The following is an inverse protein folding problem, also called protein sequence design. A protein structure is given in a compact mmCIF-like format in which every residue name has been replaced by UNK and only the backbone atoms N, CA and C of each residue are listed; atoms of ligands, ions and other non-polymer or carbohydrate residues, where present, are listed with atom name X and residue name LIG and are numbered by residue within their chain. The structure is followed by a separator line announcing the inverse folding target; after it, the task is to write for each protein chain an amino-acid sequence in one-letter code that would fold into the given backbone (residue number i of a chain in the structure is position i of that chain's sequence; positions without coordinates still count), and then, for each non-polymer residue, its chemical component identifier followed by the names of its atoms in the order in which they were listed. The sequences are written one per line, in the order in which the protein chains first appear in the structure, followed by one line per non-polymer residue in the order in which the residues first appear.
data_IF_365753673574
#
_entry.id   IF_365753673574
#
_cell.length_a   1.000
_cell.length_b   1.000
_cell.length_c   1.000
_cell.angle_alpha   90.00
_cell.angle_beta   90.00
_cell.angle_gamma   90.00
#
_symmetry.space_group_name_H-M   'P 1'
#
loop_
_entity.id
_entity.type
_entity.pdbx_description
1 polymer ?
#
# COMPACT_ATOMS: atom_id res chain seq x y z
N UNK A 1 -28.65 6.08 33.95
CA UNK A 1 -29.86 5.85 34.24
C UNK A 1 -30.58 6.16 32.73
N UNK A 2 -31.52 4.66 32.22
CA UNK A 2 -32.15 4.77 30.94
C UNK A 2 -33.67 4.43 31.28
N UNK A 3 -34.01 5.31 30.54
CA UNK A 3 -36.14 5.11 30.67
C UNK A 3 -36.19 4.45 29.62
N UNK A 4 -37.30 3.53 29.57
CA UNK A 4 -37.83 2.94 28.47
C UNK A 4 -39.43 3.75 28.19
N UNK A 5 -39.81 4.53 29.16
CA UNK A 5 -40.85 5.99 28.73
C UNK A 5 -40.36 6.97 28.21
N UNK A 6 -41.07 7.37 27.40
CA UNK A 6 -41.18 8.94 27.08
C UNK A 6 -40.90 9.69 28.35
N UNK A 7 -39.86 10.71 28.74
CA UNK A 7 -39.70 11.79 29.47
C UNK A 7 -40.47 12.86 29.09
N UNK A 8 -40.98 13.55 30.73
CA UNK A 8 -41.87 14.64 30.33
C UNK A 8 -41.04 15.95 29.72
N UNK A 9 -39.49 16.10 29.79
CA UNK A 9 -38.66 16.99 29.24
C UNK A 9 -38.06 16.15 27.80
N UNK A 10 -38.46 15.73 27.10
CA UNK A 10 -37.60 15.22 25.85
C UNK A 10 -36.29 16.28 25.36
N UNK A 11 -36.80 17.41 25.84
CA UNK A 11 -34.98 18.44 25.21
C UNK A 11 -33.71 17.75 26.12
N UNK A 12 -33.67 17.17 26.95
CA UNK A 12 -32.70 16.80 27.69
C UNK A 12 -32.48 15.90 27.66
N UNK A 13 -32.95 14.87 26.99
CA UNK A 13 -32.43 13.21 26.95
C UNK A 13 -32.06 13.00 25.67
N UNK A 14 -31.61 12.08 24.96
CA UNK A 14 -31.11 11.23 23.76
C UNK A 14 -31.86 10.48 24.05
N UNK A 15 -32.36 10.06 22.72
CA UNK A 15 -32.38 8.46 21.47
C UNK A 15 -31.83 7.69 21.49
N UNK A 16 -31.68 6.65 21.91
CA UNK A 16 -31.49 5.59 21.82
C UNK A 16 -32.56 4.35 21.17
N UNK A 17 -32.02 4.10 19.73
CA UNK A 17 -32.59 2.29 19.14
C UNK A 17 -31.57 1.65 19.16
N UNK A 18 -32.32 0.38 20.52
CA UNK A 18 -31.83 -0.74 20.26
C UNK A 18 -32.50 -1.60 19.76
N UNK A 19 -32.58 -2.79 19.16
CA UNK A 19 -33.51 -3.93 19.01
C UNK A 19 -34.84 -3.64 18.56
N UNK A 20 -35.10 -2.45 17.75
CA UNK A 20 -36.46 -2.03 17.52
C UNK A 20 -36.99 -1.17 19.10
N UNK A 21 -36.76 -1.21 20.15
CA UNK A 21 -37.03 -0.30 21.19
C UNK A 21 -36.39 0.92 21.47
N UNK A 22 -37.44 1.83 21.94
CA UNK A 22 -36.73 3.39 21.95
C UNK A 22 -36.18 3.66 23.91
N UNK A 23 -35.18 3.88 24.03
CA UNK A 23 -34.77 4.42 24.92
C UNK A 23 -34.05 5.67 25.44
N UNK A 24 -34.53 6.38 26.22
CA UNK A 24 -34.11 7.83 26.50
C UNK A 24 -33.20 7.94 27.66
N UNK A 25 -31.79 8.21 27.04
CA UNK A 25 -30.59 8.78 28.50
C UNK A 25 -30.43 10.11 28.37
N UNK A 26 -30.55 10.05 29.71
CA UNK A 26 -29.97 12.04 30.05
C UNK A 26 -29.02 12.30 29.44
N UNK A 27 -28.89 13.64 28.71
CA UNK A 27 -27.82 14.52 28.33
C UNK A 27 -26.88 14.83 29.60
N UNK A 28 -26.46 13.82 30.24
CA UNK A 28 -25.35 13.95 31.34
C UNK A 28 -24.26 15.43 30.93
N UNK A 29 -23.81 16.04 31.37
CA UNK A 29 -22.94 17.72 31.69
C UNK A 29 -21.74 16.15 30.78
N UNK A 30 -21.48 16.79 29.41
CA UNK A 30 -20.49 16.37 28.32
C UNK A 30 -18.90 17.23 29.35
N UNK A 31 -18.49 16.03 30.26
CA UNK A 31 -17.31 16.15 30.42
C UNK A 31 -16.88 16.15 29.51
N UNK A 32 -15.87 17.43 29.06
CA UNK A 32 -14.71 17.14 27.97
C UNK A 32 -14.00 16.02 28.48
N UNK A 33 -13.95 14.87 27.77
CA UNK A 33 -12.63 13.40 28.09
C UNK A 33 -11.60 14.20 27.35
N UNK A 34 -11.00 14.73 28.67
CA UNK A 34 -9.41 15.12 28.97
C UNK A 34 -8.68 13.79 28.29
N UNK A 35 -8.68 13.55 27.08
CA UNK A 35 -7.77 12.17 26.97
C UNK A 35 -6.44 12.46 27.59
N UNK A 36 -6.15 11.54 28.95
CA UNK A 36 -4.54 11.70 29.61
C UNK A 36 -3.70 11.78 28.54
N UNK A 37 -3.29 12.67 27.98
CA UNK A 37 -1.87 12.46 27.84
C UNK A 37 -0.65 11.68 28.23
N UNK A 38 -0.17 10.77 27.73
CA UNK A 38 0.62 9.43 28.06
C UNK A 38 2.05 10.49 29.01
N UNK A 39 2.09 10.15 30.24
CA UNK A 39 3.42 10.53 30.69
C UNK A 39 4.73 11.11 29.94
N UNK A 40 5.06 10.38 28.78
CA UNK A 40 6.20 10.52 27.74
C UNK A 40 5.84 11.53 27.12
N UNK A 41 4.48 11.83 26.69
CA UNK A 41 4.05 13.08 26.22
C UNK A 41 4.12 14.40 26.39
N UNK A 42 4.31 14.40 27.65
CA UNK A 42 4.82 15.51 28.77
C UNK A 42 5.88 16.21 28.49
N UNK A 43 6.93 15.77 28.35
CA UNK A 43 8.15 16.19 27.87
C UNK A 43 8.33 15.94 26.75
N UNK A 44 8.11 16.09 25.32
CA UNK A 44 7.93 15.97 23.73
C UNK A 44 8.26 17.47 24.22
N UNK A 45 9.58 17.95 23.08
CA UNK A 45 9.76 19.23 22.39
C UNK A 45 8.91 19.73 21.75
N UNK A 46 8.21 20.98 21.90
CA UNK A 46 7.49 21.08 20.54
C UNK A 46 7.73 21.39 19.51
N UNK A 47 9.11 21.09 19.25
CA UNK A 47 9.42 20.56 17.68
C UNK A 47 9.66 19.63 17.38
N UNK A 48 8.74 18.38 18.27
CA UNK A 48 9.27 17.18 18.01
C UNK A 48 8.67 16.32 16.19
N UNK A 49 7.90 17.20 16.39
CA UNK A 49 7.19 16.40 14.61
C UNK A 49 8.19 16.96 14.03
N UNK A 50 8.48 18.47 14.34
CA UNK A 50 9.52 19.21 12.63
C UNK A 50 10.46 18.10 12.95
N UNK A 51 11.26 17.96 13.79
CA UNK A 51 12.72 17.02 13.61
C UNK A 51 12.23 15.92 13.43
N UNK A 52 11.24 15.29 13.74
CA UNK A 52 11.04 13.82 13.00
C UNK A 52 11.02 13.94 11.87
N UNK A 53 10.22 15.00 11.16
CA UNK A 53 9.70 15.14 9.76
C UNK A 53 11.17 15.34 8.71
N UNK A 54 12.01 16.33 9.85
CA UNK A 54 13.59 16.25 9.07
C UNK A 54 14.21 15.45 8.84
N UNK A 55 14.21 14.64 9.99
CA UNK A 55 15.22 13.52 10.08
C UNK A 55 14.65 12.66 9.03
N UNK A 56 13.44 12.46 8.68
CA UNK A 56 12.69 11.08 7.40
C UNK A 56 13.43 11.72 6.26
N UNK A 57 13.00 13.20 6.07
CA UNK A 57 13.44 14.11 4.83
C UNK A 57 15.01 13.83 4.41
N UNK A 58 16.24 14.06 5.23
CA UNK A 58 17.47 13.71 5.36
C UNK A 58 17.64 12.30 5.16
N UNK A 59 16.99 11.56 5.81
CA UNK A 59 17.08 10.44 5.22
C UNK A 59 16.75 9.33 3.92
N UNK A 60 15.51 10.05 3.28
CA UNK A 60 15.46 10.15 1.92
C UNK A 60 16.79 10.58 0.79
N UNK A 61 17.05 12.26 0.93
CA UNK A 61 17.71 12.40 0.84
C UNK A 61 19.13 12.30 0.43
N UNK A 62 19.59 11.71 1.32
CA UNK A 62 21.11 10.78 1.44
C UNK A 62 20.49 9.42 0.84
N UNK A 63 19.66 8.80 0.89
CA UNK A 63 19.33 7.23 0.29
C UNK A 63 18.92 7.91 -1.52
N UNK A 64 18.59 9.37 -1.86
CA UNK A 64 18.75 9.34 -3.13
C UNK A 64 19.90 9.84 -3.64
N UNK A 65 21.05 10.29 -2.87
CA UNK A 65 21.82 10.81 -3.07
C UNK A 65 23.30 9.06 -3.49
N UNK A 66 23.33 8.18 -2.68
CA UNK A 66 23.74 7.24 -2.48
C UNK A 66 23.57 6.19 -3.68
N UNK A 67 21.95 6.22 -3.59
CA UNK A 67 21.70 5.41 -4.61
C UNK A 67 21.11 5.92 -5.91
N UNK A 68 21.27 6.77 -6.35
CA UNK A 68 21.06 7.28 -7.47
C UNK A 68 19.80 7.04 -8.25
N UNK A 69 18.97 7.51 -8.71
CA UNK A 69 18.21 7.31 -9.45
C UNK A 69 17.96 5.90 -9.66
N UNK A 70 17.03 5.06 -8.78
CA UNK A 70 16.50 3.88 -8.81
C UNK A 70 16.12 3.38 -9.95
N UNK A 71 15.38 4.41 -10.31
CA UNK A 71 14.66 4.38 -11.18
C UNK A 71 15.57 3.77 -13.17
N UNK A 72 16.39 4.96 -13.08
CA UNK A 72 17.38 4.97 -14.15
C UNK A 72 18.17 3.52 -14.23
N UNK A 73 18.34 3.03 -13.14
CA UNK A 73 19.56 2.05 -12.98
C UNK A 73 18.81 0.56 -13.31
N UNK A 74 17.13 0.66 -13.07
CA UNK A 74 16.23 -0.29 -13.36
C UNK A 74 15.98 -0.46 -14.98
N UNK A 75 15.88 0.90 -15.41
CA UNK A 75 15.57 0.82 -16.79
C UNK A 75 16.53 0.66 -18.03
N UNK A 76 18.12 1.05 -17.37
CA UNK A 76 19.18 0.32 -18.11
C UNK A 76 19.54 -1.47 -17.78
N UNK A 77 19.19 -2.20 -17.02
CA UNK A 77 19.25 -3.31 -16.70
C UNK A 77 18.03 -3.91 -17.86
N UNK A 78 16.53 -2.96 -17.41
CA UNK A 78 15.68 -3.45 -18.48
C UNK A 78 16.42 -3.96 -19.76
N UNK A 79 16.60 -2.43 -20.77
CA UNK A 79 17.67 -2.20 -21.80
C UNK A 79 18.40 -3.66 -22.40
N UNK A 80 19.56 -3.62 -20.97
CA UNK A 80 20.38 -4.55 -21.64
C UNK A 80 19.76 -5.97 -21.72
N UNK A 81 18.66 -6.22 -20.84
CA UNK A 81 18.01 -7.67 -20.98
C UNK A 81 17.32 -7.51 -22.21
N UNK A 82 16.36 -6.60 -22.69
CA UNK A 82 16.13 -6.64 -23.89
C UNK A 82 16.78 -6.75 -24.91
N UNK A 83 18.24 -6.47 -25.26
CA UNK A 83 18.87 -6.44 -26.15
C UNK A 83 19.36 -7.73 -26.01
N UNK A 84 19.61 -8.46 -24.83
CA UNK A 84 19.66 -9.74 -24.64
C UNK A 84 18.80 -10.62 -25.20
N UNK A 85 17.76 -10.79 -25.25
CA UNK A 85 16.93 -11.11 -25.79
C UNK A 85 16.47 -11.21 -27.13
N UNK A 86 16.93 -10.27 -28.03
CA UNK A 86 16.73 -10.08 -29.27
C UNK A 86 18.27 -10.48 -30.27
N UNK A 87 19.43 -10.58 -29.23
CA UNK A 87 20.34 -11.21 -29.93
C UNK A 87 20.38 -12.52 -29.96
N UNK A 88 19.58 -13.45 -28.63
CA UNK A 88 19.29 -14.53 -28.53
C UNK A 88 18.33 -15.11 -30.16
N UNK A 89 17.25 -14.49 -29.90
CA UNK A 89 16.31 -14.62 -31.13
C UNK A 89 17.14 -14.31 -32.21
N UNK A 90 17.22 -13.13 -32.98
CA UNK A 90 17.63 -13.15 -34.16
C UNK A 90 18.99 -13.58 -34.75
N UNK A 91 20.76 -13.58 -33.69
CA UNK A 91 21.75 -13.95 -34.12
C UNK A 91 21.85 -15.66 -33.53
N UNK A 92 21.12 -16.31 -32.76
CA UNK A 92 21.38 -17.53 -32.08
C UNK A 92 19.99 -18.30 -32.93
N UNK A 93 18.90 -17.60 -33.44
CA UNK A 93 17.43 -18.06 -33.58
C UNK A 93 16.90 -18.18 -32.72
N UNK A 94 17.15 -18.57 -31.60
CA UNK A 94 16.38 -18.96 -30.35
C UNK A 94 14.91 -18.86 -30.42
N UNK A 95 13.89 -19.37 -30.24
CA UNK A 95 12.14 -18.95 -30.35
C UNK A 95 12.13 -18.10 -28.70
N UNK A 96 11.44 -17.34 -28.49
CA UNK A 96 11.32 -16.32 -27.93
C UNK A 96 10.86 -17.41 -26.15
N UNK A 97 9.79 -18.37 -26.53
CA UNK A 97 9.07 -19.29 -25.78
C UNK A 97 10.40 -20.10 -24.91
N UNK A 98 11.84 -20.44 -25.82
CA UNK A 98 12.40 -21.30 -24.93
C UNK A 98 13.39 -20.12 -23.97
N UNK A 99 13.64 -19.27 -24.63
CA UNK A 99 14.24 -17.96 -23.62
C UNK A 99 13.74 -18.07 -22.57
N UNK A 100 12.16 -17.59 -22.50
CA UNK A 100 11.25 -17.46 -21.45
C UNK A 100 11.03 -18.74 -20.36
N UNK A 101 10.87 -19.71 -21.11
CA UNK A 101 10.92 -21.15 -20.21
C UNK A 101 12.50 -21.32 -19.27
N UNK A 102 13.95 -20.97 -19.86
CA UNK A 102 14.64 -20.60 -19.53
C UNK A 102 14.89 -19.61 -18.02
N UNK A 103 14.49 -18.81 -18.61
CA UNK A 103 14.85 -17.32 -17.41
C UNK A 103 12.96 -16.97 -16.99
N UNK A 104 13.20 -16.65 -15.74
CA UNK A 104 11.83 -15.72 -15.16
C UNK A 104 11.75 -14.80 -15.70
N UNK A 105 11.83 -14.28 -16.92
CA UNK A 105 11.48 -12.77 -17.02
C UNK A 105 10.19 -12.03 -16.93
N UNK A 106 9.08 -13.06 -17.07
CA UNK A 106 7.54 -12.57 -16.80
C UNK A 106 7.69 -11.82 -15.17
N UNK A 107 8.19 -12.32 -13.88
CA UNK A 107 8.57 -11.53 -12.73
C UNK A 107 9.36 -10.53 -12.55
N UNK A 108 10.09 -10.35 -13.61
CA UNK A 108 10.65 -8.90 -13.88
C UNK A 108 10.09 -7.90 -15.20
N UNK A 109 9.02 -8.34 -14.95
CA UNK A 109 7.98 -7.33 -16.23
C UNK A 109 8.42 -7.16 -17.43
N UNK A 110 8.86 -8.60 -18.18
CA UNK A 110 9.03 -9.02 -19.26
C UNK A 110 7.93 -9.18 -20.17
N UNK A 111 7.34 -9.06 -20.92
CA UNK A 111 6.06 -10.06 -21.57
C UNK A 111 6.74 -10.42 -22.80
N UNK A 112 6.58 -11.95 -23.22
CA UNK A 112 6.88 -12.46 -24.45
C UNK A 112 6.00 -12.15 -25.51
N UNK A 113 5.14 -11.24 -25.41
CA UNK A 113 4.12 -10.52 -26.54
C UNK A 113 4.83 -9.93 -27.19
N UNK A 114 6.09 -9.02 -26.88
CA UNK A 114 7.01 -7.93 -26.95
C UNK A 114 8.26 -8.17 -27.62
N UNK A 115 8.15 -10.19 -27.64
CA UNK A 115 9.28 -10.49 -28.32
C UNK A 115 8.98 -11.28 -29.30
N UNK A 116 7.58 -11.24 -30.04
CA UNK A 116 6.73 -12.18 -30.86
C UNK A 116 6.68 -13.43 -30.80
N UNK A 117 6.41 -14.00 -29.09
CA UNK A 117 5.93 -15.58 -28.80
C UNK A 117 4.40 -15.31 -28.22
N UNK A 118 4.18 -16.39 -27.68
CA UNK A 118 2.59 -16.42 -27.38
C UNK A 118 2.39 -17.21 -25.96
N UNK A 119 1.63 -16.05 -25.12
CA UNK A 119 1.58 -16.47 -23.48
C UNK A 119 1.02 -18.30 -23.89
N UNK A 120 0.15 -18.55 -24.63
CA UNK A 120 -0.48 -19.80 -24.51
C UNK A 120 0.41 -20.83 -24.71
N UNK A 121 1.65 -21.02 -25.27
CA UNK A 121 2.41 -21.59 -25.52
C UNK A 121 3.09 -22.32 -24.08
N UNK A 122 2.40 -21.94 -23.11
CA UNK A 122 3.33 -21.87 -21.61
C UNK A 122 2.19 -22.81 -20.92
N UNK A 123 0.71 -23.26 -21.47
CA UNK A 123 -0.46 -23.81 -20.82
C UNK A 123 0.19 -25.44 -21.51
N UNK A 124 -0.01 -26.21 -20.27
CA UNK A 124 0.22 -27.64 -20.38
C UNK A 124 -1.30 -28.10 -21.67
N UNK A 125 -1.18 -28.37 -22.56
CA UNK A 125 -2.09 -28.72 -23.41
C UNK A 125 -2.46 -29.91 -22.98
N UNK A 126 -3.81 -30.08 -22.09
CA UNK A 126 -4.44 -31.24 -21.78
C UNK A 126 -4.59 -31.99 -22.66
N UNK A 127 -4.36 -33.37 -23.00
CA UNK A 127 -4.40 -34.31 -24.03
C UNK A 127 -5.78 -34.63 -23.30
N UNK A 128 -6.72 -34.36 -24.37
CA UNK A 128 -8.00 -35.61 -24.32
C UNK A 128 -7.39 -36.85 -24.70
#
# INVERSE_FOLDING_TARGET
MYTASKPENPEDYRELQIDGKTFYKLKGDVQKVTRRRRYSDQFKDPLFIQKDINRKLRMMRQFRETHGDLESVIERWKECISECISILCNQYSIPPLEIFKAFPLKKWGFDIEDYGGCEEDFLPHSKD
#
